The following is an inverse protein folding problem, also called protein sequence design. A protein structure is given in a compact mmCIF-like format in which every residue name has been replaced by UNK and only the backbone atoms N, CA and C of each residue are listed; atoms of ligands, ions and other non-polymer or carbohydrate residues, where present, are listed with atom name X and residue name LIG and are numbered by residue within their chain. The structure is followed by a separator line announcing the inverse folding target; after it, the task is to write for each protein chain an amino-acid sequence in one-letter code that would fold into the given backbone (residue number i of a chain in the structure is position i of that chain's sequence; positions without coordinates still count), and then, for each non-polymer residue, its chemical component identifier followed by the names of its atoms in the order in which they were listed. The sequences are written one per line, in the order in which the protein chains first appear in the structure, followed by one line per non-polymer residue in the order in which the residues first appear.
data_IF_723429594939
#
_entry.id   IF_723429594939
#
_cell.length_a   1.000
_cell.length_b   1.000
_cell.length_c   1.000
_cell.angle_alpha   90.00
_cell.angle_beta   90.00
_cell.angle_gamma   90.00
#
_symmetry.space_group_name_H-M   'P 1'
#
loop_
_entity.id
_entity.type
_entity.pdbx_description
1 polymer ?
#
# COMPACT_ATOMS: atom_id res chain seq x y z
N UNK A 1 -41.09 -22.16 -0.53
CA UNK A 1 -39.72 -21.33 -1.13
C UNK A 1 -38.17 -21.13 -0.13
N UNK A 2 -37.29 -21.43 -0.60
CA UNK A 2 -35.45 -20.91 0.15
C UNK A 2 -34.80 -20.44 0.18
N UNK A 3 -35.74 -19.10 1.06
CA UNK A 3 -34.10 -18.32 0.96
C UNK A 3 -32.91 -18.44 1.04
N UNK A 4 -32.30 -18.22 -0.02
CA UNK A 4 -30.75 -18.27 0.06
C UNK A 4 -30.25 -17.54 0.82
N UNK A 5 -29.43 -17.78 1.81
CA UNK A 5 -28.70 -16.90 3.13
C UNK A 5 -27.85 -16.52 2.37
N UNK A 6 -27.70 -15.27 2.25
CA UNK A 6 -26.76 -14.23 1.78
C UNK A 6 -25.62 -14.09 2.15
N UNK A 7 -24.19 -15.17 2.18
CA UNK A 7 -23.32 -14.95 2.81
C UNK A 7 -22.86 -13.44 3.28
N UNK A 8 -22.64 -13.30 4.45
CA UNK A 8 -22.31 -11.94 4.80
C UNK A 8 -21.02 -11.06 4.33
N UNK A 9 -21.06 -10.17 4.27
CA UNK A 9 -19.55 -9.32 3.78
C UNK A 9 -18.87 -9.11 5.33
N UNK A 10 -18.33 -10.23 5.94
CA UNK A 10 -17.42 -10.12 6.43
C UNK A 10 -16.34 -9.41 6.09
N UNK A 11 -16.30 -8.66 6.75
CA UNK A 11 -14.73 -7.33 6.31
C UNK A 11 -13.55 -7.99 6.69
N UNK A 12 -12.51 -8.77 5.46
CA UNK A 12 -11.58 -9.07 5.36
C UNK A 12 -10.78 -8.31 6.07
N UNK A 13 -9.90 -8.80 7.49
CA UNK A 13 -8.89 -8.00 8.45
C UNK A 13 -7.78 -8.10 7.26
N UNK A 14 -7.63 -7.09 7.23
CA UNK A 14 -6.50 -6.22 6.09
C UNK A 14 -5.03 -6.95 6.87
N UNK A 15 -4.01 -7.96 6.61
CA UNK A 15 -2.63 -8.30 7.00
C UNK A 15 -1.48 -6.75 7.28
N UNK A 16 -1.30 -7.21 7.95
CA UNK A 16 -0.19 -6.03 8.32
C UNK A 16 0.78 -5.89 7.06
N UNK A 17 1.41 -4.77 6.20
CA UNK A 17 2.17 -4.21 5.62
C UNK A 17 3.87 -5.32 5.71
N UNK A 18 4.59 -5.71 5.11
CA UNK A 18 5.61 -6.43 4.81
C UNK A 18 6.81 -5.30 4.46
N UNK A 19 6.22 -4.19 4.28
CA UNK A 19 7.48 -2.90 3.86
C UNK A 19 7.62 -2.57 5.93
N UNK A 20 9.20 -2.68 6.42
CA UNK A 20 9.07 -1.74 7.45
C UNK A 20 8.43 -0.42 7.51
N UNK A 21 9.18 0.52 6.96
CA UNK A 21 8.66 1.88 6.58
C UNK A 21 7.22 2.34 6.54
N UNK A 22 6.23 1.40 6.24
CA UNK A 22 5.07 1.46 6.38
C UNK A 22 4.57 1.46 7.81
N UNK A 23 5.08 0.56 8.51
CA UNK A 23 5.04 0.28 9.91
C UNK A 23 5.36 1.73 10.92
N UNK A 24 6.66 2.46 10.65
CA UNK A 24 6.79 3.26 10.62
C UNK A 24 5.92 5.04 10.42
N UNK A 25 5.52 5.06 9.14
CA UNK A 25 4.45 5.75 8.55
C UNK A 25 3.23 5.75 9.56
N UNK A 26 3.26 4.24 9.85
CA UNK A 26 1.78 4.35 10.55
C UNK A 26 1.58 4.50 12.34
N UNK A 27 3.27 4.74 13.06
CA UNK A 27 3.34 5.23 13.87
C UNK A 27 3.10 7.04 13.81
N UNK A 28 3.90 7.55 13.02
CA UNK A 28 3.93 8.56 12.25
C UNK A 28 2.78 9.28 12.23
N UNK A 29 1.55 8.50 11.66
CA UNK A 29 0.09 8.78 11.64
C UNK A 29 -0.49 8.74 12.60
N UNK A 30 -0.53 8.25 13.41
CA UNK A 30 -0.97 7.96 14.98
C UNK A 30 -0.61 9.44 15.91
N UNK A 31 0.90 9.55 15.88
CA UNK A 31 1.49 10.90 16.43
C UNK A 31 0.92 11.99 15.81
N UNK A 32 0.78 12.00 14.58
CA UNK A 32 0.42 13.41 13.92
C UNK A 32 -0.94 13.17 13.74
N UNK A 33 -1.68 13.01 14.32
CA UNK A 33 -3.16 13.18 14.24
C UNK A 33 -3.89 14.70 13.87
N UNK A 34 -4.52 14.73 12.77
CA UNK A 34 -5.12 15.53 12.16
C UNK A 34 -4.47 16.62 10.95
N UNK A 35 -3.12 15.86 10.59
CA UNK A 35 -2.06 16.65 9.64
C UNK A 35 -2.61 15.95 8.52
N UNK A 36 -2.38 16.68 7.34
CA UNK A 36 -2.48 16.07 6.31
C UNK A 36 -1.30 14.80 5.99
N UNK A 37 -2.32 13.93 5.38
CA UNK A 37 -1.30 12.68 4.93
C UNK A 37 -0.21 12.78 4.29
N UNK A 38 -0.43 13.41 3.26
CA UNK A 38 0.53 13.70 2.53
C UNK A 38 2.19 14.83 3.52
N UNK A 39 1.73 15.56 4.07
CA UNK A 39 2.63 16.40 4.96
C UNK A 39 3.15 14.97 6.24
N UNK A 40 2.74 14.49 6.64
CA UNK A 40 3.21 13.25 7.27
C UNK A 40 3.92 12.63 6.51
N UNK A 41 3.84 12.04 5.22
CA UNK A 41 4.35 11.15 4.87
C UNK A 41 6.16 11.84 3.95
N UNK A 42 6.12 12.94 3.73
CA UNK A 42 7.08 13.68 3.68
C UNK A 42 7.74 14.03 4.73
N UNK A 43 7.22 13.86 5.56
CA UNK A 43 8.01 14.17 6.67
C UNK A 43 8.85 12.49 7.67
N UNK A 44 8.00 11.86 7.35
CA UNK A 44 8.30 9.93 7.39
C UNK A 44 9.58 10.22 6.18
N UNK A 45 9.86 10.31 5.02
CA UNK A 45 9.97 10.09 4.38
C UNK A 45 11.93 10.63 4.65
N UNK A 46 12.33 11.79 5.34
CA UNK A 46 13.30 12.89 5.36
C UNK A 46 13.64 12.16 6.87
N UNK A 47 12.77 11.51 7.97
CA UNK A 47 12.74 11.08 8.60
C UNK A 47 13.42 9.57 9.02
N UNK A 48 12.96 8.99 7.73
CA UNK A 48 13.28 7.68 7.98
C UNK A 48 14.69 7.70 7.11
N UNK A 49 15.48 8.23 6.02
CA UNK A 49 16.61 8.60 5.60
C UNK A 49 17.65 8.56 7.02
N UNK A 50 17.24 9.60 7.52
CA UNK A 50 18.34 10.16 8.88
C UNK A 50 18.29 9.29 10.12
N UNK A 51 16.95 8.55 10.58
CA UNK A 51 17.30 6.93 11.01
C UNK A 51 18.34 6.34 11.30
N UNK A 52 19.03 5.96 12.41
CA UNK A 52 19.87 4.61 12.52
C UNK A 52 19.73 3.46 12.01
N UNK A 53 20.33 2.64 11.98
CA UNK A 53 19.73 1.02 11.59
C UNK A 53 19.42 0.99 13.56
N UNK A 54 19.93 1.12 14.41
CA UNK A 54 19.41 1.03 15.23
C UNK A 54 17.90 1.39 16.16
N UNK A 55 17.15 2.71 15.34
CA UNK A 55 16.19 2.98 15.62
C UNK A 55 14.64 2.00 14.53
N UNK A 56 15.99 1.97 13.41
CA UNK A 56 14.63 1.31 12.19
C UNK A 56 14.76 -0.26 12.71
N UNK A 57 15.90 -0.90 13.68
CA UNK A 57 15.11 -2.42 13.98
C UNK A 57 14.18 -3.01 14.17
N UNK A 58 13.26 -2.30 15.14
CA UNK A 58 11.77 -2.65 15.85
C UNK A 58 10.81 -2.95 14.32
N UNK A 59 11.34 -1.74 13.52
CA UNK A 59 10.04 -1.42 12.32
C UNK A 59 10.90 -2.61 11.29
N UNK A 60 11.84 -3.24 10.80
CA UNK A 60 12.02 -4.43 10.89
C UNK A 60 11.64 -5.83 11.17
N UNK A 61 11.73 -5.96 12.51
CA UNK A 61 11.45 -6.77 13.25
C UNK A 61 9.70 -7.21 12.99
N UNK A 62 8.88 -6.22 13.07
CA UNK A 62 7.38 -6.07 12.76
C UNK A 62 7.23 -6.24 11.28
N UNK A 63 8.03 -6.20 9.98
CA UNK A 63 8.16 -6.30 9.18
C UNK A 63 8.04 -7.96 8.71
N UNK A 64 9.37 -8.22 9.56
CA UNK A 64 9.73 -9.75 9.58
C UNK A 64 8.37 -11.02 10.17
N UNK A 65 8.00 -10.45 11.41
CA UNK A 65 6.52 -10.81 12.07
C UNK A 65 5.16 -10.90 10.48
N UNK A 66 5.05 -9.95 10.04
CA UNK A 66 4.24 -9.47 9.29
C UNK A 66 4.21 -10.56 7.79
N UNK A 67 5.91 -10.40 7.04
CA UNK A 67 6.10 -11.45 6.06
C UNK A 67 5.37 -13.00 6.71
N UNK A 68 6.10 -13.57 7.90
CA UNK A 68 5.83 -14.79 8.44
C UNK A 68 4.19 -15.22 8.28
N UNK A 69 3.66 -14.25 8.81
CA UNK A 69 1.90 -13.78 9.13
C UNK A 69 1.08 -14.60 7.30
N UNK A 70 2.28 -13.46 6.33
CA UNK A 70 1.77 -13.87 4.68
C UNK A 70 2.00 -15.13 4.32
N UNK A 71 3.29 -15.83 4.39
CA UNK A 71 3.58 -17.07 4.68
C UNK A 71 2.83 -18.14 5.10
N UNK A 72 2.08 -17.87 6.33
CA UNK A 72 0.92 -18.80 6.95
C UNK A 72 -0.12 -19.00 6.47
N UNK A 73 -0.36 -17.32 5.98
CA UNK A 73 -1.96 -17.34 5.17
C UNK A 73 -1.84 -18.02 3.67
N UNK A 74 -0.80 -17.07 3.09
CA UNK A 74 -0.51 -18.14 1.26
C UNK A 74 -0.16 -19.96 1.72
N UNK A 75 -0.17 -20.70 2.58
CA UNK A 75 0.20 -21.64 2.91
C UNK A 75 -1.39 -22.41 3.19
N UNK A 76 -2.10 -21.59 4.01
CA UNK A 76 -3.40 -22.23 4.19
C UNK A 76 -4.68 -21.50 3.14
N UNK A 77 -4.20 -21.27 2.00
CA UNK A 77 -5.39 -20.21 1.35
C UNK A 77 -5.13 -20.87 0.15
N UNK A 78 -3.82 -22.56 -0.23
CA UNK A 78 -3.55 -23.16 -1.64
C UNK A 78 -4.52 -24.20 -2.08
N UNK A 79 -6.36 -24.24 -0.56
CA UNK A 79 -7.48 -24.83 -0.99
C UNK A 79 -8.39 -23.97 -1.94
N UNK A 80 -8.00 -23.61 -2.95
CA UNK A 80 -9.28 -23.06 -3.70
C UNK A 80 -9.69 -24.10 -4.52
N UNK A 81 -10.71 -24.70 -4.88
CA UNK A 81 -11.27 -25.76 -5.60
C UNK A 81 -10.92 -25.30 -7.06
N UNK A 82 -10.26 -25.71 -8.11
CA UNK A 82 -10.05 -25.00 -9.00
C UNK A 82 -11.80 -24.83 -9.81
N UNK A 83 -12.12 -23.67 -9.81
CA UNK A 83 -13.74 -23.93 -10.64
C UNK A 83 -12.94 -24.50 -11.99
N UNK A 84 -13.47 -25.49 -13.01
CA UNK A 84 -13.04 -25.99 -13.76
C UNK A 84 -13.83 -25.03 -14.81
N UNK A 85 -13.74 -24.08 -15.40
CA UNK A 85 -14.56 -23.09 -16.76
C UNK A 85 -13.44 -23.37 -17.46
N UNK A 86 -13.61 -23.80 -18.72
CA UNK A 86 -12.84 -23.70 -19.80
C UNK A 86 -12.36 -22.08 -20.07
N UNK A 87 -11.59 -22.01 -20.78
CA UNK A 87 -11.31 -20.64 -21.91
C UNK A 87 -12.20 -20.48 -22.94
N UNK A 88 -13.25 -20.13 -23.32
CA UNK A 88 -13.79 -19.61 -24.60
C UNK A 88 -12.92 -18.55 -24.78
N UNK A 89 -11.65 -19.05 -25.94
CA UNK A 89 -11.18 -17.81 -26.76
C UNK A 89 -12.15 -17.15 -27.42
N UNK A 90 -11.69 -15.89 -27.56
CA UNK A 90 -12.48 -15.40 -28.35
C UNK A 90 -11.66 -14.45 -29.39
N UNK A 91 -11.54 -14.01 -30.49
CA UNK A 91 -10.62 -13.45 -31.28
C UNK A 91 -9.99 -12.22 -31.44
N UNK A 92 -8.83 -11.97 -31.77
CA UNK A 92 -8.04 -10.74 -32.02
C UNK A 92 -9.19 -9.69 -32.70
N UNK A 93 -9.23 -8.53 -32.95
CA UNK A 93 -9.64 -7.55 -33.02
C UNK A 93 -9.10 -6.19 -32.41
N UNK A 94 -7.72 -5.95 -33.37
CA UNK A 94 -6.44 -5.16 -33.72
C UNK A 94 -7.19 -3.63 -34.26
N UNK A 95 -6.50 -2.45 -33.64
CA UNK A 95 -6.42 -1.01 -34.43
C UNK A 95 -8.27 -0.31 -33.88
N UNK A 96 -7.55 0.19 -32.87
CA UNK A 96 -7.58 2.11 -33.23
C UNK A 96 -6.82 3.13 -32.10
N UNK A 97 -5.77 3.57 -32.17
CA UNK A 97 -4.92 4.37 -32.08
C UNK A 97 -6.12 6.27 -31.65
N UNK A 98 -6.37 6.86 -30.64
CA UNK A 98 -6.91 7.82 -30.85
C UNK A 98 -6.09 8.44 -29.04
N UNK A 99 -5.30 8.80 -29.28
CA UNK A 99 -4.68 10.83 -28.52
C UNK A 99 -5.73 11.11 -27.71
N UNK A 100 -5.61 11.84 -27.01
CA UNK A 100 -4.79 13.16 -26.99
C UNK A 100 -4.52 13.56 -25.27
N UNK A 101 -3.42 14.16 -25.07
CA UNK A 101 -2.89 14.98 -23.99
C UNK A 101 -3.81 16.03 -24.59
N UNK A 102 -4.05 17.56 -23.02
CA UNK A 102 -2.95 17.68 -22.15
C UNK A 102 -3.87 17.92 -20.55
N UNK A 103 -2.45 18.42 -19.61
CA UNK A 103 -2.38 19.32 -18.45
C UNK A 103 -3.77 20.16 -18.27
N UNK A 104 -3.88 20.36 -16.96
CA UNK A 104 -4.57 20.94 -15.93
C UNK A 104 -3.36 21.69 -14.57
N UNK A 105 -3.25 23.09 -14.78
CA UNK A 105 -2.14 23.16 -13.73
C UNK A 105 -3.14 23.40 -12.55
N UNK A 106 -2.75 22.88 -11.35
CA UNK A 106 -2.86 23.59 -9.76
C UNK A 106 -1.63 24.13 -9.34
N UNK A 107 -1.89 25.31 -8.97
CA UNK A 107 -0.86 26.15 -8.19
C UNK A 107 -0.62 25.65 -6.82
N UNK A 108 0.19 25.02 -6.52
CA UNK A 108 0.15 25.54 -4.98
C UNK A 108 1.50 26.75 -4.17
N UNK A 109 1.35 27.71 -3.80
CA UNK A 109 2.38 28.28 -3.46
C UNK A 109 3.52 27.43 -3.23
N UNK A 110 4.59 28.11 -4.07
CA UNK A 110 5.84 27.93 -4.40
C UNK A 110 6.39 28.90 -2.80
N UNK A 111 6.95 28.21 -1.30
CA UNK A 111 7.60 28.92 -0.73
C UNK A 111 9.66 28.91 -1.10
N UNK A 112 10.09 29.93 -0.40
CA UNK A 112 11.18 29.55 -1.19
C UNK A 112 12.50 28.89 -0.24
N UNK A 113 13.90 28.63 -1.02
CA UNK A 113 15.18 28.49 -0.89
C UNK A 113 15.28 28.66 0.61
N UNK A 114 16.05 27.07 1.63
CA UNK A 114 17.17 28.16 2.07
C UNK A 114 18.06 26.50 2.39
N UNK A 115 18.97 26.14 2.31
CA UNK A 115 20.15 25.62 2.58
C UNK A 115 20.04 24.62 3.93
N UNK A 116 20.40 23.45 3.64
CA UNK A 116 22.22 23.16 3.15
C UNK A 116 22.51 22.31 4.40
N UNK A 117 22.38 21.12 4.98
CA UNK A 117 23.27 20.04 5.11
C UNK A 117 22.45 18.56 5.33
N UNK A 118 23.69 18.20 4.44
CA UNK A 118 23.46 16.68 4.15
C UNK A 118 23.91 15.65 5.48
N UNK A 119 22.63 15.22 5.96
CA UNK A 119 23.09 13.64 6.71
C UNK A 119 24.07 12.80 6.00
#
# INVERSE_FOLDING_TARGET
MARTKRCGNKKRKRLPSINPFLHFLKRLWKDHKGCKRSAVLKMAVQKWECMSRAEKEPFYEAACRAQRLHRKLRKCGKKRPKCSKPKRRCPKAHARRQTCKPKHQSSCPSNPQASGEKC
#
